data_IF_176803639484
#
_entry.id   IF_176803639484
#
_cell.length_a   1.000
_cell.length_b   1.000
_cell.length_c   1.000
_cell.angle_alpha   90.00
_cell.angle_beta   90.00
_cell.angle_gamma   90.00
#
_symmetry.space_group_name_H-M   'P 1'
#
loop_
_entity.id
_entity.type
_entity.pdbx_description
1 polymer ?
#
# COMPACT_ATOMS: atom_id res chain seq x y z
N UNK A 1 -26.53 -36.18 -19.25
CA UNK A 1 -28.62 -35.39 -18.89
C UNK A 1 -27.48 -34.05 -19.16
N UNK A 2 -28.13 -33.56 -19.28
CA UNK A 2 -27.78 -31.92 -20.02
C UNK A 2 -28.26 -31.54 -17.97
N UNK A 3 -27.63 -31.43 -17.21
CA UNK A 3 -27.86 -30.90 -15.87
C UNK A 3 -28.37 -29.31 -15.91
N UNK A 4 -29.22 -28.75 -16.03
CA UNK A 4 -29.64 -27.25 -16.38
C UNK A 4 -29.33 -26.30 -15.15
N UNK A 5 -28.12 -25.45 -15.31
CA UNK A 5 -27.39 -24.42 -14.91
C UNK A 5 -28.92 -23.62 -14.15
N UNK A 6 -28.54 -23.79 -12.72
CA UNK A 6 -29.58 -22.80 -12.31
C UNK A 6 -29.25 -20.70 -12.44
N UNK A 7 -29.41 -20.63 -13.41
CA UNK A 7 -28.98 -18.98 -13.71
C UNK A 7 -30.20 -17.84 -13.07
N UNK A 8 -29.81 -16.82 -12.92
CA UNK A 8 -30.37 -15.51 -12.47
C UNK A 8 -29.95 -14.04 -13.54
N UNK A 9 -30.54 -13.40 -14.12
CA UNK A 9 -30.27 -12.20 -14.93
C UNK A 9 -30.62 -10.66 -13.57
N UNK A 10 -29.97 -10.15 -13.90
CA UNK A 10 -30.20 -9.09 -12.96
C UNK A 10 -30.35 -7.87 -13.60
N UNK A 11 -30.89 -7.00 -14.24
CA UNK A 11 -30.79 -5.67 -14.83
C UNK A 11 -30.83 -4.76 -14.24
N UNK A 12 -29.31 -4.26 -14.35
CA UNK A 12 -28.69 -2.73 -13.66
C UNK A 12 -28.90 -1.81 -14.40
N UNK A 13 -28.79 -0.43 -14.44
CA UNK A 13 -28.83 0.66 -15.36
C UNK A 13 -27.83 0.70 -16.37
N UNK A 14 -26.61 0.11 -16.16
CA UNK A 14 -25.37 -0.17 -17.74
C UNK A 14 -25.06 -1.92 -17.39
N UNK A 15 -25.54 -2.39 -17.03
CA UNK A 15 -24.94 -4.18 -17.12
C UNK A 15 -25.93 -4.81 -16.98
N UNK A 16 -26.11 -5.74 -17.11
CA UNK A 16 -26.62 -7.61 -16.45
C UNK A 16 -26.04 -8.18 -15.32
N UNK A 17 -25.89 -8.03 -14.36
CA UNK A 17 -25.78 -9.27 -13.88
C UNK A 17 -26.27 -10.40 -14.28
N UNK A 18 -25.41 -11.43 -14.15
CA UNK A 18 -25.56 -13.36 -14.46
C UNK A 18 -24.87 -13.66 -13.17
N UNK A 19 -25.78 -14.47 -12.55
CA UNK A 19 -25.23 -15.17 -11.34
C UNK A 19 -25.78 -16.86 -11.72
N UNK A 20 -24.47 -17.75 -11.54
CA UNK A 20 -24.64 -18.96 -11.71
C UNK A 20 -24.45 -19.62 -10.25
N UNK A 21 -25.57 -20.87 -10.06
CA UNK A 21 -25.69 -21.49 -9.07
C UNK A 21 -24.60 -23.06 -9.79
N UNK A 22 -23.91 -23.03 -9.13
CA UNK A 22 -22.79 -24.17 -9.79
C UNK A 22 -22.37 -25.22 -8.74
N UNK A 23 -23.19 -26.00 -8.28
CA UNK A 23 -22.52 -26.62 -6.81
C UNK A 23 -22.22 -27.96 -7.33
N UNK A 24 -22.00 -28.59 -7.93
CA UNK A 24 -21.01 -29.68 -8.68
C UNK A 24 -19.39 -29.09 -8.99
N UNK A 25 -18.86 -27.68 -9.31
CA UNK A 25 -17.89 -27.11 -9.82
C UNK A 25 -16.67 -26.87 -8.15
N UNK A 26 -15.81 -27.48 -7.74
CA UNK A 26 -14.82 -26.98 -6.98
C UNK A 26 -14.16 -25.46 -7.33
N UNK A 27 -14.94 -24.43 -7.01
CA UNK A 27 -14.51 -23.11 -7.21
C UNK A 27 -13.40 -22.52 -6.46
N UNK A 28 -13.31 -23.18 -5.61
CA UNK A 28 -11.45 -23.06 -5.32
C UNK A 28 -10.62 -23.41 -6.14
N UNK A 29 -10.71 -24.18 -6.75
CA UNK A 29 -9.33 -25.26 -7.95
C UNK A 29 -9.63 -24.45 -9.13
N UNK A 30 -11.29 -23.70 -9.60
CA UNK A 30 -10.68 -23.26 -11.05
C UNK A 30 -10.53 -22.42 -11.34
N UNK A 31 -9.58 -21.86 -12.16
CA UNK A 31 -8.96 -20.51 -11.80
C UNK A 31 -9.28 -19.75 -13.71
N UNK A 32 -9.75 -20.35 -13.90
CA UNK A 32 -10.61 -20.19 -15.49
C UNK A 32 -11.96 -20.09 -16.02
N UNK A 33 -12.31 -19.19 -14.85
CA UNK A 33 -14.31 -19.09 -15.30
C UNK A 33 -14.35 -18.35 -16.25
N UNK A 34 -15.01 -18.37 -17.04
CA UNK A 34 -15.27 -17.16 -18.32
C UNK A 34 -16.41 -17.68 -18.93
N UNK A 35 -17.15 -16.32 -18.95
CA UNK A 35 -18.43 -16.33 -19.50
C UNK A 35 -18.32 -15.68 -20.89
N UNK A 36 -18.49 -16.08 -21.64
CA UNK A 36 -18.54 -15.52 -23.99
C UNK A 36 -19.97 -15.00 -23.92
N UNK A 37 -19.96 -13.93 -24.03
CA UNK A 37 -21.04 -12.55 -24.28
C UNK A 37 -21.20 -12.45 -25.98
N UNK A 38 -22.27 -12.70 -26.06
CA UNK A 38 -22.73 -12.73 -27.54
C UNK A 38 -24.18 -11.71 -27.27
N UNK A 39 -24.72 -10.91 -28.90
CA UNK A 39 -25.39 -9.27 -28.43
C UNK A 39 -26.94 -9.54 -27.88
N UNK A 40 -27.42 -11.52 -27.87
CA UNK A 40 -28.83 -11.66 -27.24
C UNK A 40 -28.60 -12.63 -26.10
N UNK A 41 -27.49 -13.05 -26.22
CA UNK A 41 -27.47 -14.54 -25.01
C UNK A 41 -25.62 -14.71 -24.44
N UNK A 42 -25.93 -14.85 -23.27
CA UNK A 42 -24.09 -15.77 -23.13
C UNK A 42 -24.13 -17.11 -22.48
N UNK A 43 -22.62 -17.84 -22.99
CA UNK A 43 -22.21 -19.17 -23.24
C UNK A 43 -21.46 -18.91 -22.00
N UNK A 44 -21.62 -19.85 -21.26
CA UNK A 44 -20.24 -20.03 -19.95
C UNK A 44 -20.56 -22.08 -20.14
N UNK A 45 -19.36 -22.28 -19.92
CA UNK A 45 -18.68 -23.27 -19.88
C UNK A 45 -17.87 -23.67 -18.99
N UNK A 46 -17.98 -24.64 -17.89
CA UNK A 46 -16.68 -24.85 -17.13
C UNK A 46 -17.48 -26.26 -17.06
N UNK A 47 -16.30 -27.30 -17.05
CA UNK A 47 -17.07 -28.84 -16.66
C UNK A 47 -17.34 -29.25 -14.94
N UNK A 48 -18.88 -29.68 -14.90
CA UNK A 48 -19.77 -30.36 -16.12
C UNK A 48 -20.58 -29.76 -16.21
N UNK A 49 -20.29 -28.35 -16.61
CA UNK A 49 -21.34 -27.51 -16.80
C UNK A 49 -21.45 -26.64 -18.38
N UNK A 50 -22.36 -26.65 -19.31
CA UNK A 50 -22.25 -25.66 -20.15
C UNK A 50 -23.80 -25.45 -20.72
N UNK A 51 -23.85 -23.92 -20.45
CA UNK A 51 -25.36 -23.36 -20.36
C UNK A 51 -24.86 -22.09 -21.04
N UNK A 52 -26.61 -21.82 -22.34
CA UNK A 52 -26.76 -20.77 -22.78
C UNK A 52 -27.74 -19.85 -21.88
N UNK A 53 -27.72 -18.73 -21.61
CA UNK A 53 -28.10 -17.56 -20.88
C UNK A 53 -28.48 -16.73 -21.84
N UNK A 54 -29.86 -16.68 -21.96
CA UNK A 54 -30.31 -15.19 -22.61
C UNK A 54 -30.67 -14.24 -21.71
N UNK A 55 -30.23 -13.16 -22.96
CA UNK A 55 -30.37 -11.48 -22.18
C UNK A 55 -31.72 -10.75 -22.23
N UNK A 56 -31.87 -10.00 -21.63
CA UNK A 56 -33.51 -9.35 -21.96
C UNK A 56 -32.79 -8.32 -23.06
N UNK A 57 -31.98 -7.54 -22.89
CA UNK A 57 -31.41 -6.48 -23.22
C UNK A 57 -29.52 -6.83 -23.89
N UNK A 58 -29.44 -6.08 -25.26
CA UNK A 58 -28.34 -6.16 -25.81
C UNK A 58 -27.24 -6.30 -25.01
N UNK A 59 -26.32 -6.80 -24.88
CA UNK A 59 -24.55 -7.03 -24.70
C UNK A 59 -24.04 -6.97 -25.52
N UNK A 60 -22.99 -6.20 -25.46
CA UNK A 60 -21.29 -5.81 -25.85
C UNK A 60 -20.85 -7.37 -26.24
N UNK A 61 -20.54 -7.69 -27.26
CA UNK A 61 -19.98 -9.28 -27.62
C UNK A 61 -18.90 -9.16 -26.85
N UNK A 62 -17.96 -10.08 -25.77
CA UNK A 62 -17.02 -9.86 -25.30
C UNK A 62 -16.43 -11.08 -24.55
N UNK A 63 -15.87 -11.36 -23.46
CA UNK A 63 -15.74 -12.54 -22.57
C UNK A 63 -15.81 -11.46 -21.56
N UNK A 64 -16.38 -11.92 -20.18
CA UNK A 64 -16.55 -11.44 -18.89
C UNK A 64 -15.61 -12.46 -17.82
N UNK A 65 -14.92 -12.08 -16.75
CA UNK A 65 -14.62 -12.37 -15.76
C UNK A 65 -15.47 -12.48 -14.48
N UNK A 66 -15.29 -13.12 -13.74
CA UNK A 66 -16.02 -13.61 -12.45
C UNK A 66 -15.57 -12.38 -11.85
N UNK A 67 -17.28 -11.47 -11.25
CA UNK A 67 -17.37 -10.21 -10.84
C UNK A 67 -17.13 -10.31 -8.93
N UNK A 68 -17.70 -11.56 -8.59
CA UNK A 68 -17.81 -12.11 -6.94
C UNK A 68 -18.21 -13.42 -7.12
N UNK A 69 -17.13 -14.30 -6.64
CA UNK A 69 -17.99 -15.45 -6.20
C UNK A 69 -18.23 -15.95 -4.87
N UNK A 70 -19.28 -16.30 -4.31
CA UNK A 70 -19.42 -16.49 -3.22
C UNK A 70 -19.23 -18.60 -3.21
N UNK A 71 -18.63 -18.71 -2.16
CA UNK A 71 -18.03 -20.08 -2.14
C UNK A 71 -18.61 -21.04 -0.94
N UNK A 72 -19.36 -19.86 -0.27
CA UNK A 72 -20.35 -20.86 0.49
C UNK A 72 -22.47 -21.06 0.20
N UNK A 73 -22.02 -20.57 -0.99
CA UNK A 73 -23.49 -20.68 -2.25
C UNK A 73 -23.02 -21.26 -3.42
N UNK A 74 -21.99 -21.89 -3.52
CA UNK A 74 -21.26 -22.07 -4.92
C UNK A 74 -21.60 -21.48 -5.96
N UNK A 75 -21.50 -19.72 -5.95
CA UNK A 75 -22.22 -19.22 -6.67
C UNK A 75 -21.11 -18.27 -7.37
N UNK A 76 -21.65 -17.99 -9.06
CA UNK A 76 -20.60 -17.36 -9.50
C UNK A 76 -21.39 -15.89 -9.96
N UNK A 77 -21.03 -14.51 -10.07
CA UNK A 77 -21.36 -13.28 -10.35
C UNK A 77 -20.72 -12.84 -11.51
N UNK A 78 -21.58 -12.68 -12.94
CA UNK A 78 -20.93 -11.88 -14.03
C UNK A 78 -21.26 -11.09 -14.24
N UNK A 79 -20.32 -9.69 -14.42
CA UNK A 79 -20.94 -8.46 -15.03
C UNK A 79 -21.19 -8.72 -16.95
N UNK A 80 -22.33 -8.07 -17.13
CA UNK A 80 -22.62 -8.20 -18.71
C UNK A 80 -22.50 -6.57 -18.95
N UNK A 81 -21.92 -6.08 -19.96
CA UNK A 81 -22.40 -4.82 -20.46
C UNK A 81 -23.43 -4.91 -21.04
N UNK A 82 -24.27 -3.81 -21.40
CA UNK A 82 -25.18 -3.86 -22.16
C UNK A 82 -24.99 -3.28 -23.27
N UNK A 83 -25.17 -3.26 -24.65
CA UNK A 83 -25.21 -2.77 -26.51
C UNK A 83 -26.07 -1.56 -26.13
N UNK A 84 -25.44 -0.27 -26.00
CA UNK A 84 -27.09 0.41 -26.40
C UNK A 84 -26.31 1.95 -26.04
N UNK A 85 -26.39 2.75 -27.36
CA UNK A 85 -26.43 4.08 -26.91
C UNK A 85 -28.10 4.55 -26.00
N UNK A 86 -27.71 4.38 -24.84
CA UNK A 86 -28.85 5.34 -24.36
C UNK A 86 -28.36 6.76 -24.52
N UNK A 87 -28.56 7.53 -25.69
CA UNK A 87 -29.07 8.87 -25.46
C UNK A 87 -30.13 9.36 -24.52
N UNK A 88 -28.92 9.32 -23.18
CA UNK A 88 -29.54 10.40 -22.10
C UNK A 88 -28.29 11.77 -22.13
N UNK A 89 -28.93 12.22 -22.72
CA UNK A 89 -28.09 13.56 -22.25
C UNK A 89 -27.38 14.22 -21.61
N UNK A 90 -26.02 14.25 -22.04
CA UNK A 90 -24.98 14.81 -21.50
C UNK A 90 -24.21 14.75 -20.01
N UNK A 91 -24.09 13.90 -19.64
CA UNK A 91 -22.13 14.01 -19.29
C UNK A 91 -21.89 12.69 -19.79
N UNK A 92 -20.44 12.77 -20.71
CA UNK A 92 -19.72 12.04 -20.97
C UNK A 92 -18.67 11.41 -19.72
N UNK A 93 -19.33 10.18 -18.81
CA UNK A 93 -18.63 9.43 -18.16
C UNK A 93 -17.43 9.17 -18.37
N UNK A 94 -16.48 9.99 -18.27
CA UNK A 94 -15.04 9.39 -18.88
C UNK A 94 -14.25 8.62 -18.14
N UNK A 95 -14.51 7.52 -18.55
CA UNK A 95 -13.42 6.59 -17.94
C UNK A 95 -12.10 6.78 -18.22
N UNK A 96 -11.25 7.26 -16.65
CA UNK A 96 -9.94 7.19 -16.69
C UNK A 96 -9.53 6.05 -16.40
N UNK A 97 -8.58 5.69 -17.34
CA UNK A 97 -7.32 4.48 -17.45
C UNK A 97 -6.94 4.18 -15.37
N UNK A 98 -6.17 3.47 -15.31
CA UNK A 98 -5.81 2.89 -14.31
C UNK A 98 -5.03 1.48 -13.78
N UNK A 99 -4.07 1.64 -13.02
CA UNK A 99 -3.43 0.25 -12.87
C UNK A 99 -1.97 0.36 -13.84
N UNK A 100 -1.35 -0.64 -13.71
CA UNK A 100 -0.15 -0.52 -14.40
C UNK A 100 -0.16 0.02 -15.83
N UNK A 101 0.54 1.25 -16.07
CA UNK A 101 0.73 1.43 -17.68
C UNK A 101 -0.93 1.75 -17.98
N UNK A 102 -1.95 2.37 -17.20
CA UNK A 102 -3.20 2.17 -17.62
C UNK A 102 -3.70 1.56 -18.61
N UNK A 103 -3.51 0.45 -17.89
CA UNK A 103 -4.02 -0.44 -18.94
C UNK A 103 -5.54 -1.17 -18.94
N UNK A 104 -6.31 -0.80 -17.28
CA UNK A 104 -7.03 -1.21 -16.67
C UNK A 104 -8.28 0.21 -16.67
N UNK A 105 -9.13 -0.07 -17.61
CA UNK A 105 -10.42 0.75 -17.99
C UNK A 105 -11.95 0.96 -17.38
N UNK A 106 -12.04 0.01 -16.48
CA UNK A 106 -13.72 -0.65 -16.30
C UNK A 106 -13.61 -0.16 -15.09
N UNK A 107 -15.08 -0.29 -14.28
CA UNK A 107 -15.80 -0.15 -13.16
C UNK A 107 -14.55 -1.25 -12.22
N UNK A 108 -13.80 -0.92 -10.93
CA UNK A 108 -13.41 -1.88 -10.49
C UNK A 108 -14.44 -1.66 -8.70
N UNK A 109 -15.12 -2.96 -8.59
CA UNK A 109 -16.29 -3.11 -7.85
C UNK A 109 -15.78 -3.62 -6.83
N UNK A 110 -15.03 -3.42 -5.67
CA UNK A 110 -14.34 -3.49 -4.41
C UNK A 110 -15.26 -3.35 -3.18
N UNK A 111 -15.40 -4.57 -2.89
CA UNK A 111 -15.88 -4.59 -1.46
C UNK A 111 -14.90 -4.40 -0.63
N UNK A 112 -15.10 -2.86 -0.08
CA UNK A 112 -14.25 -2.42 0.28
C UNK A 112 -14.57 -2.90 2.14
N UNK A 113 -13.08 -3.55 2.38
CA UNK A 113 -12.92 -3.90 4.31
C UNK A 113 -12.84 -2.58 4.70
N UNK A 114 -12.74 -2.83 6.05
CA UNK A 114 -12.17 -1.44 6.94
C UNK A 114 -10.80 -1.65 6.95
N UNK A 115 -10.00 -2.28 6.21
CA UNK A 115 -9.06 -2.40 6.01
C UNK A 115 -8.33 -2.17 5.26
N UNK A 116 -8.65 -2.28 3.67
CA UNK A 116 -8.76 -1.58 1.98
C UNK A 116 -8.77 -0.10 2.35
N UNK A 117 -7.76 0.64 2.58
CA UNK A 117 -7.75 1.72 2.11
C UNK A 117 -7.50 2.28 0.59
N UNK A 118 -8.08 1.72 -0.71
CA UNK A 118 -7.82 1.65 -2.09
C UNK A 118 -9.36 2.42 -2.35
N UNK A 119 -9.03 3.62 -3.40
CA UNK A 119 -9.76 4.00 -4.32
C UNK A 119 -10.65 3.12 -4.71
N UNK A 120 -11.86 3.41 -4.67
CA UNK A 120 -12.88 2.35 -5.14
C UNK A 120 -13.21 3.29 -6.40
N UNK A 121 -13.50 2.34 -7.33
CA UNK A 121 -14.17 2.84 -8.76
C UNK A 121 -13.10 4.31 -9.17
N UNK A 122 -11.76 3.57 -9.49
CA UNK A 122 -10.83 4.64 -9.52
C UNK A 122 -11.46 5.31 -11.03
N UNK A 123 -11.88 4.43 -12.20
CA UNK A 123 -12.18 5.13 -13.68
C UNK A 123 -12.85 5.83 -13.72
N UNK A 124 -13.92 6.19 -12.39
CA UNK A 124 -14.70 7.82 -12.31
C UNK A 124 -13.89 8.63 -11.66
N UNK A 125 -12.98 9.03 -11.55
CA UNK A 125 -12.08 9.65 -10.97
C UNK A 125 -11.14 10.33 -11.91
N UNK A 126 -10.71 11.51 -12.56
CA UNK A 126 -9.94 12.13 -13.38
C UNK A 126 -8.15 12.13 -12.39
N UNK A 127 -6.99 11.96 -13.08
CA UNK A 127 -5.92 12.14 -12.31
C UNK A 127 -5.92 12.70 -11.30
N UNK A 128 -5.87 14.06 -11.57
CA UNK A 128 -6.55 15.35 -10.79
C UNK A 128 -7.34 15.21 -9.30
N UNK A 129 -8.60 14.19 -9.54
CA UNK A 129 -9.58 14.19 -8.73
C UNK A 129 -8.65 13.26 -7.69
N UNK A 130 -8.35 11.82 -8.74
CA UNK A 130 -7.46 11.22 -7.28
C UNK A 130 -6.29 11.64 -6.75
N UNK A 131 -5.25 12.47 -7.25
CA UNK A 131 -4.69 13.66 -6.14
C UNK A 131 -5.55 14.24 -5.22
N UNK A 132 -6.43 15.05 -5.24
CA UNK A 132 -7.01 15.64 -4.23
C UNK A 132 -7.56 14.69 -3.23
N UNK A 133 -7.98 13.48 -4.06
CA UNK A 133 -8.82 12.88 -3.03
C UNK A 133 -7.41 12.40 -1.84
N UNK A 134 -6.44 11.89 -2.66
CA UNK A 134 -5.15 10.89 -2.16
C UNK A 134 -4.44 12.51 -0.91
N UNK A 135 -4.85 13.45 -0.81
CA UNK A 135 -4.72 14.87 -0.15
C UNK A 135 -5.34 15.18 0.66
N UNK A 136 -6.44 15.12 0.62
CA UNK A 136 -7.34 15.12 1.37
C UNK A 136 -7.43 14.12 2.66
N UNK A 137 -7.70 12.65 1.90
CA UNK A 137 -7.46 11.42 2.96
C UNK A 137 -6.20 11.51 4.22
N UNK A 138 -4.95 12.09 3.26
CA UNK A 138 -3.64 11.84 3.85
C UNK A 138 -3.82 13.02 4.99
N UNK A 139 -4.75 14.58 5.19
CA UNK A 139 -4.95 15.37 5.62
C UNK A 139 -5.93 14.98 7.08
N UNK A 140 -7.13 14.26 6.47
CA UNK A 140 -7.53 13.70 7.64
C UNK A 140 -7.29 12.35 8.19
N UNK A 141 -6.40 11.80 7.96
CA UNK A 141 -6.27 10.31 8.72
C UNK A 141 -5.06 10.58 9.57
N UNK A 142 -4.27 12.01 8.85
CA UNK A 142 -2.41 12.32 9.90
C UNK A 142 -3.62 12.67 11.52
N UNK A 143 -2.68 12.06 12.21
CA UNK A 143 -2.88 12.27 13.80
C UNK A 143 -1.38 12.57 14.07
N UNK A 144 -1.51 14.33 14.59
CA UNK A 144 -0.15 14.43 14.95
C UNK A 144 0.44 14.21 16.53
N UNK A 145 -0.25 13.64 17.39
CA UNK A 145 -0.71 12.75 18.55
C UNK A 145 0.42 11.81 18.69
N UNK A 146 0.02 10.79 17.75
CA UNK A 146 0.16 9.29 17.05
C UNK A 146 2.22 9.62 16.49
N UNK A 147 2.04 10.41 15.79
CA UNK A 147 3.25 10.54 15.24
C UNK A 147 4.27 11.45 16.10
N UNK A 148 3.64 12.29 16.95
CA UNK A 148 4.48 12.92 17.97
C UNK A 148 5.20 11.83 19.17
N UNK A 149 4.24 10.92 19.52
CA UNK A 149 4.71 9.85 20.53
C UNK A 149 5.83 8.84 20.12
N UNK A 150 5.19 8.56 18.59
CA UNK A 150 5.85 7.58 18.10
C UNK A 150 7.68 8.16 17.51
N UNK A 151 7.84 9.69 17.65
CA UNK A 151 8.69 10.70 17.57
C UNK A 151 9.71 10.32 18.64
N UNK A 152 8.98 10.71 19.73
CA UNK A 152 9.53 10.92 21.12
C UNK A 152 9.83 9.37 21.77
N UNK A 153 8.78 8.25 21.59
CA UNK A 153 9.12 6.76 22.39
C UNK A 153 9.85 6.12 22.04
N UNK A 154 9.87 6.38 19.88
CA UNK A 154 10.38 4.95 19.04
C UNK A 154 11.29 6.03 18.78
N UNK A 155 12.66 6.57 18.62
CA UNK A 155 14.47 6.17 17.98
C UNK A 155 14.30 5.37 17.79
N UNK A 156 15.64 5.21 16.13
CA UNK A 156 15.76 4.39 15.83
C UNK A 156 16.41 2.82 16.44
N UNK A 157 17.14 3.36 17.01
CA UNK A 157 18.20 2.60 18.50
C UNK A 157 17.23 2.12 19.28
N UNK A 158 15.61 2.76 19.86
CA UNK A 158 14.90 2.40 20.25
C UNK A 158 14.07 0.92 19.99
N UNK A 159 13.83 1.20 18.79
CA UNK A 159 13.04 0.54 18.13
C UNK A 159 14.51 -0.99 17.61
N UNK A 160 15.55 -1.38 17.88
CA UNK A 160 16.12 -2.39 17.65
C UNK A 160 16.45 -2.67 16.13
N UNK A 161 15.52 -1.61 15.45
CA UNK A 161 15.70 -1.76 14.01
C UNK A 161 17.11 -1.69 13.33
N UNK A 162 17.12 -2.86 12.57
CA UNK A 162 18.12 -3.25 11.61
C UNK A 162 18.66 -2.60 10.54
N UNK A 163 19.03 -1.13 10.22
CA UNK A 163 18.97 -0.07 9.47
C UNK A 163 19.90 -0.49 7.91
N UNK A 164 21.11 -1.28 8.18
CA UNK A 164 21.81 -1.98 7.92
C UNK A 164 22.00 -3.25 6.67
N UNK A 165 20.28 -3.71 7.60
CA UNK A 165 19.90 -4.75 7.04
C UNK A 165 19.26 -4.90 5.45
N UNK A 166 19.33 -4.21 4.90
CA UNK A 166 19.07 -3.86 3.57
C UNK A 166 20.12 -4.92 2.52
N UNK A 167 20.11 -6.23 2.44
CA UNK A 167 20.93 -6.77 1.50
C UNK A 167 20.88 -6.49 0.02
N UNK A 168 22.45 -5.71 -0.47
CA UNK A 168 22.74 -5.24 -1.88
C UNK A 168 23.05 -6.18 -2.85
N UNK A 169 22.59 -7.54 -2.28
CA UNK A 169 22.74 -8.77 -3.35
C UNK A 169 21.92 -9.33 -2.69
N UNK A 170 20.97 -9.89 -3.83
CA UNK A 170 19.98 -10.64 -3.86
C UNK A 170 20.07 -11.88 -4.92
N UNK A 171 20.28 -13.16 -4.76
CA UNK A 171 19.36 -14.41 -5.07
C UNK A 171 18.25 -14.69 -4.83
N UNK A 172 17.05 -14.79 -5.88
CA UNK A 172 15.58 -15.23 -5.90
C UNK A 172 16.06 -16.39 -5.68
N UNK A 173 15.41 -17.79 -4.16
CA UNK A 173 15.63 -18.80 -4.15
C UNK A 173 14.82 -19.45 -5.10
N UNK A 174 15.24 -21.02 -5.34
CA UNK A 174 14.47 -22.15 -6.61
C UNK A 174 12.88 -21.30 -7.07
N UNK A 175 11.95 -21.39 -5.68
CA UNK A 175 10.56 -21.32 -5.45
C UNK A 175 10.07 -20.03 -5.71
N UNK A 176 11.02 -18.95 -5.44
CA UNK A 176 10.06 -17.29 -5.92
C UNK A 176 11.02 -17.34 -7.44
N UNK A 177 12.00 -18.19 -7.59
CA UNK A 177 12.44 -17.80 -9.51
C UNK A 177 11.18 -19.10 -10.45
N UNK A 178 10.43 -20.02 -9.60
CA UNK A 178 9.44 -20.30 -10.24
C UNK A 178 8.62 -19.84 -10.50
N UNK A 179 8.09 -19.40 -9.30
CA UNK A 179 6.69 -18.41 -9.42
C UNK A 179 6.70 -17.33 -10.17
N UNK A 180 8.14 -16.50 -10.06
CA UNK A 180 8.30 -15.26 -11.10
C UNK A 180 8.22 -16.15 -12.38
N UNK A 181 8.55 -16.97 -12.68
CA UNK A 181 8.47 -17.65 -14.24
C UNK A 181 7.40 -18.18 -14.23
N UNK A 182 5.86 -18.93 -13.42
CA UNK A 182 5.12 -18.82 -13.78
C UNK A 182 3.99 -17.61 -14.00
N UNK A 183 4.40 -16.60 -13.41
CA UNK A 183 3.65 -14.85 -13.63
C UNK A 183 4.29 -14.54 -15.01
N UNK A 184 5.58 -15.00 -15.21
CA UNK A 184 6.20 -14.82 -16.47
C UNK A 184 4.97 -15.29 -17.64
N UNK A 185 5.24 -16.70 -17.83
CA UNK A 185 4.62 -18.00 -18.69
C UNK A 185 3.01 -17.25 -19.11
N UNK A 186 2.14 -16.79 -18.09
CA UNK A 186 0.78 -17.11 -18.24
C UNK A 186 0.37 -15.73 -19.43
N UNK A 187 1.64 -15.03 -19.50
CA UNK A 187 1.71 -13.64 -20.72
C UNK A 187 2.02 -13.93 -22.14
N UNK A 188 3.16 -14.95 -21.93
CA UNK A 188 4.24 -15.06 -22.84
C UNK A 188 4.08 -15.27 -24.33
N UNK A 189 3.08 -15.71 -24.53
CA UNK A 189 2.25 -15.35 -25.94
C UNK A 189 2.07 -14.05 -26.76
N UNK A 190 2.76 -12.85 -25.99
CA UNK A 190 2.74 -11.74 -26.61
C UNK A 190 4.19 -11.02 -26.31
N UNK A 191 4.72 -11.55 -27.46
CA UNK A 191 6.07 -11.08 -27.62
C UNK A 191 6.21 -9.39 -27.56
N UNK A 192 5.32 -8.90 -27.56
CA UNK A 192 5.20 -7.26 -27.70
C UNK A 192 4.66 -6.42 -26.68
N UNK A 193 4.86 -7.52 -25.31
CA UNK A 193 4.21 -7.39 -23.91
C UNK A 193 4.18 -5.64 -23.71
N UNK A 194 5.41 -5.04 -23.43
CA UNK A 194 5.42 -3.59 -23.57
C UNK A 194 5.50 -2.86 -24.44
N UNK A 195 5.59 -2.35 -25.69
CA UNK A 195 5.41 -1.55 -26.67
C UNK A 195 4.31 -0.64 -26.44
N UNK A 196 3.04 -0.94 -25.40
CA UNK A 196 2.03 -0.12 -25.44
C UNK A 196 2.37 1.02 -24.41
N UNK A 197 3.67 0.64 -23.44
CA UNK A 197 3.90 1.66 -22.52
C UNK A 197 4.43 2.95 -23.21
N UNK A 198 4.03 3.87 -23.39
CA UNK A 198 4.15 5.35 -24.14
C UNK A 198 4.87 5.99 -22.92
N UNK A 199 4.70 5.93 -21.83
CA UNK A 199 4.65 6.82 -20.92
C UNK A 199 5.85 5.84 -19.96
N UNK A 200 7.31 5.59 -20.42
CA UNK A 200 7.91 4.73 -19.34
C UNK A 200 8.13 5.17 -17.61
N UNK A 201 8.29 6.97 -17.94
CA UNK A 201 8.73 7.56 -16.57
C UNK A 201 7.81 6.94 -15.73
N UNK A 202 6.66 7.58 -16.09
CA UNK A 202 5.59 7.34 -15.15
C UNK A 202 5.52 6.06 -14.50
N UNK A 203 5.87 4.59 -15.50
CA UNK A 203 5.38 3.69 -14.67
C UNK A 203 6.75 3.27 -14.13
N UNK A 204 7.90 3.79 -14.39
CA UNK A 204 8.80 3.79 -13.46
C UNK A 204 8.44 4.85 -11.86
N UNK A 205 8.21 5.72 -11.53
CA UNK A 205 7.61 6.35 -10.53
C UNK A 205 6.85 5.44 -9.66
N UNK A 206 5.76 4.67 -10.32
CA UNK A 206 4.84 4.32 -9.23
C UNK A 206 5.72 2.97 -9.31
N UNK A 207 6.80 1.91 -9.69
CA UNK A 207 7.55 1.36 -9.57
C UNK A 207 8.29 1.57 -7.82
N UNK A 208 9.02 2.74 -8.06
CA UNK A 208 9.88 3.18 -7.01
C UNK A 208 9.09 3.68 -5.72
N UNK A 209 7.62 3.90 -6.31
CA UNK A 209 6.81 4.46 -5.12
C UNK A 209 6.32 3.07 -4.24
N UNK A 210 6.07 1.58 -4.87
CA UNK A 210 5.32 0.99 -4.45
C UNK A 210 6.86 0.28 -4.02
N UNK A 211 7.89 0.37 -4.14
CA UNK A 211 9.83 -0.15 -3.70
C UNK A 211 9.64 0.82 -2.42
N UNK A 212 9.31 2.22 -1.88
CA UNK A 212 9.04 2.43 -1.10
C UNK A 212 8.53 2.50 0.06
N UNK A 213 7.45 1.73 -0.14
CA UNK A 213 6.18 1.02 0.69
C UNK A 213 6.89 -0.24 1.09
N UNK A 214 7.51 -1.21 0.21
CA UNK A 214 7.97 -2.42 0.53
C UNK A 214 8.97 -1.83 1.62
N UNK A 215 9.95 -1.58 1.33
CA UNK A 215 11.08 -1.13 2.04
C UNK A 215 10.50 -0.78 3.70
N UNK A 216 9.90 0.14 3.60
CA UNK A 216 9.39 0.72 4.88
C UNK A 216 8.99 -0.64 6.05
N UNK A 217 7.97 -1.31 5.19
CA UNK A 217 7.59 -2.15 5.61
C UNK A 217 8.65 -3.60 6.04
N UNK A 218 9.65 -3.60 5.20
CA UNK A 218 10.29 -4.80 5.54
C UNK A 218 11.63 -3.67 7.26
N UNK A 219 11.72 -3.21 6.93
CA UNK A 219 12.68 -2.11 7.62
C UNK A 219 11.71 -2.23 9.43
N UNK A 220 10.40 -1.93 9.21
CA UNK A 220 9.53 -1.56 10.44
C UNK A 220 9.45 -3.11 11.00
N UNK A 221 9.33 -3.87 10.22
CA UNK A 221 9.26 -5.45 10.41
C UNK A 221 10.49 -6.49 10.78
N UNK A 222 11.55 -5.64 10.80
CA UNK A 222 13.40 -6.66 10.52
C UNK A 222 13.52 -7.73 9.64
N UNK A 223 12.80 -7.49 8.67
CA UNK A 223 12.67 -8.37 6.96
C UNK A 223 11.82 -9.71 7.84
N UNK A 224 10.79 -9.63 8.33
CA UNK A 224 10.24 -10.83 9.11
C UNK A 224 9.13 -10.99 7.31
N UNK A 225 9.70 -12.30 7.06
CA UNK A 225 8.51 -12.94 6.14
C UNK A 225 7.21 -13.11 6.63
N UNK A 226 5.75 -12.74 5.93
CA UNK A 226 4.59 -12.91 6.52
C UNK A 226 4.28 -12.58 7.35
N UNK A 227 5.06 -11.30 7.86
CA UNK A 227 3.90 -10.48 8.66
C UNK A 227 2.66 -9.89 8.30
N UNK A 228 2.16 -10.45 9.49
CA UNK A 228 0.23 -10.01 9.17
C UNK A 228 -0.23 -8.74 8.74
N UNK A 229 0.66 -7.72 8.69
CA UNK A 229 0.37 -6.74 8.76
C UNK A 229 0.93 -5.56 7.20
N UNK A 230 1.54 -6.79 7.06
CA UNK A 230 2.30 -6.05 5.56
C UNK A 230 1.87 -5.59 4.08
N UNK A 231 0.65 -6.48 4.48
CA UNK A 231 -0.49 -5.97 2.95
C UNK A 231 -1.04 -4.84 3.27
N UNK A 232 -1.15 -4.49 4.49
CA UNK A 232 -2.07 -3.12 5.24
C UNK A 232 -1.02 -1.88 4.90
N UNK A 233 0.49 -1.85 5.63
CA UNK A 233 1.15 -1.67 5.44
C UNK A 233 2.15 -0.80 3.35
N UNK A 234 2.26 -2.24 3.05
CA UNK A 234 2.39 -1.42 1.66
C UNK A 234 1.57 -1.15 1.17
N UNK A 235 0.36 -1.37 1.04
CA UNK A 235 -0.92 -0.40 -0.10
C UNK A 235 -0.86 0.62 0.74
N UNK A 236 -1.27 1.01 1.74
CA UNK A 236 -1.44 2.16 2.48
C UNK A 236 -0.10 3.45 2.27
N UNK A 237 0.89 2.94 1.91
CA UNK A 237 1.81 3.80 1.98
C UNK A 237 2.46 4.37 0.87
N UNK A 238 2.01 3.49 -0.36
CA UNK A 238 2.09 3.21 -1.92
C UNK A 238 0.74 4.45 -2.09
N UNK A 239 1.25 5.59 -2.52
CA UNK A 239 -0.13 6.53 -3.18
C UNK A 239 -0.71 5.51 -4.65
N UNK A 240 1.06 4.96 -5.47
CA UNK A 240 0.12 4.21 -6.39
C UNK A 240 -0.60 3.08 -5.81
N UNK A 241 -0.75 2.69 -5.11
CA UNK A 241 -1.49 1.19 -4.94
C UNK A 241 -2.79 1.94 -4.36
N UNK A 242 -2.86 2.69 -3.51
CA UNK A 242 -3.92 3.53 -2.79
C UNK A 242 -5.10 4.23 -3.74
N UNK A 243 -4.62 5.23 -4.28
CA UNK A 243 -4.84 6.02 -4.98
C UNK A 243 -5.02 6.04 -6.51
N UNK A 244 -4.38 5.30 -7.09
CA UNK A 244 -3.90 4.95 -8.45
C UNK A 244 -3.50 6.11 -8.86
N UNK A 245 -2.53 7.21 -8.24
CA UNK A 245 -2.07 8.20 -8.59
C UNK A 245 -0.88 8.25 -9.30
N UNK A 246 -0.24 8.86 -10.52
CA UNK A 246 0.72 9.35 -11.13
C UNK A 246 1.34 10.42 -10.29
N UNK A 247 2.75 10.38 -10.63
CA UNK A 247 3.73 11.41 -10.20
C UNK A 247 4.05 11.76 -11.34
N UNK A 248 4.25 12.98 -11.33
CA UNK A 248 5.08 13.99 -12.34
C UNK A 248 6.62 14.41 -12.42
N UNK A 249 7.24 14.09 -10.75
CA UNK A 249 8.38 14.66 -10.54
C UNK A 249 8.75 13.85 -9.25
N UNK A 250 9.96 13.58 -8.78
CA UNK A 250 10.94 12.57 -7.68
C UNK A 250 10.26 13.58 -6.76
N UNK A 251 10.24 14.97 -6.46
CA UNK A 251 9.99 15.68 -5.35
C UNK A 251 8.28 15.23 -4.59
N UNK A 252 7.74 15.34 -5.67
CA UNK A 252 6.12 14.92 -5.83
C UNK A 252 6.27 13.78 -5.09
N UNK A 253 6.75 12.57 -5.43
CA UNK A 253 6.83 11.03 -5.35
C UNK A 253 7.31 11.01 -3.63
N UNK A 254 8.24 11.41 -3.63
CA UNK A 254 8.98 11.47 -2.05
C UNK A 254 8.30 12.14 -1.19
N UNK A 255 7.76 13.31 -1.58
CA UNK A 255 6.78 13.96 -0.68
C UNK A 255 5.39 12.92 0.00
N UNK A 256 4.89 12.58 -1.60
CA UNK A 256 3.83 11.21 -0.74
C UNK A 256 4.59 10.30 0.06
N UNK A 257 5.90 9.81 -0.06
CA UNK A 257 5.52 8.24 0.22
C UNK A 257 6.13 9.19 2.09
N UNK A 258 7.13 10.30 2.22
CA UNK A 258 7.11 11.20 3.52
C UNK A 258 5.58 10.66 4.39
N UNK A 259 4.73 11.34 3.43
CA UNK A 259 3.45 12.03 4.66
C UNK A 259 2.98 10.59 4.67
N UNK A 260 2.84 9.73 3.96
CA UNK A 260 2.42 8.62 3.94
C UNK A 260 2.79 7.31 4.90
N UNK A 261 4.23 7.15 5.05
CA UNK A 261 4.77 6.78 6.17
C UNK A 261 4.63 7.03 7.39
N UNK A 262 4.56 8.64 7.14
CA UNK A 262 4.55 9.11 8.74
C UNK A 262 2.70 8.99 9.23
N UNK A 263 1.61 8.61 8.07
CA UNK A 263 0.34 8.94 8.38
C UNK A 263 0.07 7.41 9.45
N UNK A 264 0.12 5.84 8.12
CA UNK A 264 -0.45 4.99 8.15
C UNK A 264 0.18 3.83 9.04
N UNK A 265 1.42 3.52 8.94
CA UNK A 265 2.32 2.48 9.66
C UNK A 265 2.34 2.52 11.11
N UNK A 266 1.92 1.62 11.95
CA UNK A 266 2.02 1.13 13.37
C UNK A 266 3.53 2.52 13.83
N UNK A 267 4.31 2.51 13.08
CA UNK A 267 5.85 2.99 13.49
C UNK A 267 5.97 4.18 12.70
N UNK A 268 6.18 5.81 12.86
CA UNK A 268 5.57 6.47 12.06
C UNK A 268 6.98 7.51 12.54
N UNK A 269 7.91 7.21 11.85
CA UNK A 269 9.07 7.89 11.97
C UNK A 269 9.83 8.57 10.82
N UNK A 270 10.24 9.76 9.89
CA UNK A 270 10.79 10.57 9.14
C UNK A 270 11.98 10.34 9.22
N UNK A 271 12.81 9.81 10.14
CA UNK A 271 14.22 8.89 9.72
C UNK A 271 14.27 7.60 9.22
N UNK A 272 12.87 6.33 9.80
CA UNK A 272 13.28 5.53 8.99
C UNK A 272 12.61 5.72 7.77
N UNK A 273 11.61 6.77 7.35
CA UNK A 273 11.47 6.94 5.75
C UNK A 273 13.03 7.35 4.86
N UNK A 274 13.75 8.37 5.51
CA UNK A 274 15.34 8.62 5.22
C UNK A 274 15.77 7.83 4.62
N UNK A 275 16.10 6.26 5.94
CA UNK A 275 17.01 5.28 5.61
C UNK A 275 16.29 3.91 4.89
N UNK A 276 14.80 4.17 4.56
CA UNK A 276 14.45 3.34 3.78
C UNK A 276 14.80 4.04 1.87
N UNK A 277 14.17 5.49 1.91
CA UNK A 277 14.66 5.98 0.59
C UNK A 277 16.15 6.02 0.38
N UNK A 278 17.23 5.65 1.27
CA UNK A 278 18.14 5.79 1.03
C UNK A 278 18.84 3.99 0.43
N UNK A 279 18.14 2.85 1.39
CA UNK A 279 18.61 1.95 0.85
C UNK A 279 17.85 1.45 -0.52
N UNK A 280 17.05 2.01 -0.85
CA UNK A 280 15.91 2.29 -2.14
C UNK A 280 17.13 2.34 -3.44
N UNK A 281 17.40 3.69 -3.08
CA UNK A 281 18.19 4.19 -3.71
C UNK A 281 19.91 3.19 -3.96
N UNK A 282 19.88 3.13 -2.77
CA UNK A 282 21.37 1.90 -3.57
C UNK A 282 21.35 0.60 -3.49
N UNK A 283 20.16 0.01 -3.45
CA UNK A 283 19.96 -1.04 -4.06
C UNK A 283 19.42 -1.07 -5.62
N UNK A 284 18.65 0.14 -5.95
CA UNK A 284 18.57 0.07 -7.40
C UNK A 284 19.56 0.47 -8.07
N UNK A 285 20.64 0.89 -7.29
CA UNK A 285 21.96 1.73 -8.09
C UNK A 285 22.88 0.16 -8.26
N UNK A 286 22.50 -1.05 -7.71
CA UNK A 286 23.44 -2.06 -7.38
C UNK A 286 23.44 -2.60 -9.27
N UNK A 287 24.61 -3.58 -8.99
CA UNK A 287 24.39 -4.53 -10.22
C UNK A 287 23.76 -5.55 -10.08
N UNK A 288 22.98 -6.07 -9.33
CA UNK A 288 22.16 -6.93 -9.29
C UNK A 288 20.50 -6.52 -9.25
N UNK A 289 20.24 -4.84 -9.44
CA UNK A 289 18.72 -4.22 -9.20
C UNK A 289 17.87 -5.42 -9.44
N UNK A 290 17.78 -5.53 -10.64
CA UNK A 290 16.86 -6.37 -11.62
C UNK A 290 16.30 -7.46 -10.13
N UNK A 291 17.07 -8.23 -10.25
CA UNK A 291 16.77 -9.04 -8.97
C UNK A 291 16.46 -8.53 -7.40
N UNK A 292 16.86 -7.87 -7.35
CA UNK A 292 16.46 -7.26 -6.11
C UNK A 292 15.07 -6.69 -6.14
N UNK A 293 14.67 -6.27 -7.33
CA UNK A 293 13.47 -5.28 -7.58
C UNK A 293 12.47 -6.37 -7.93
N UNK A 294 12.52 -7.78 -8.30
CA UNK A 294 11.98 -8.25 -8.81
C UNK A 294 11.58 -9.31 -7.28
N UNK A 295 12.49 -9.60 -6.35
CA UNK A 295 12.27 -9.76 -5.17
C UNK A 295 12.07 -9.02 -4.21
N UNK A 296 11.74 -7.50 -4.16
CA UNK A 296 10.87 -7.27 -3.95
C UNK A 296 9.16 -6.81 -3.84
N UNK A 297 9.17 -6.90 -5.21
CA UNK A 297 7.75 -7.76 -6.13
C UNK A 297 7.01 -8.57 -5.65
N UNK A 298 8.11 -10.00 -5.52
CA UNK A 298 7.76 -10.96 -5.33
C UNK A 298 6.92 -11.15 -3.60
N UNK A 299 7.77 -10.03 -2.64
CA UNK A 299 7.36 -10.28 -1.64
C UNK A 299 6.06 -8.99 -1.27
N UNK A 300 5.82 -8.25 -2.20
CA UNK A 300 4.39 -7.82 -2.28
C UNK A 300 3.41 -8.77 -2.77
N UNK A 301 3.49 -9.40 -3.88
CA UNK A 301 2.87 -10.39 -4.09
C UNK A 301 2.30 -11.46 -3.01
N UNK A 302 3.44 -11.91 -2.39
CA UNK A 302 2.90 -13.01 -1.23
C UNK A 302 2.04 -12.18 -0.46
N UNK A 303 2.17 -11.25 0.17
CA UNK A 303 1.46 -10.41 0.99
C UNK A 303 0.52 -9.78 1.04
N UNK A 304 0.39 -9.92 -0.50
CA UNK A 304 -1.25 -9.31 -1.11
C UNK A 304 -2.13 -10.99 -1.33
N UNK A 305 -1.47 -11.70 -1.37
CA UNK A 305 -2.13 -13.06 -2.36
C UNK A 305 -3.06 -13.34 -1.44
N UNK A 306 -3.79 -13.59 -0.08
CA UNK A 306 -4.91 -14.24 0.46
C UNK A 306 -5.39 -13.18 1.16
N UNK A 307 -4.80 -11.74 0.97
CA UNK A 307 -6.11 -10.65 1.54
C UNK A 307 -6.58 -9.50 0.55
N UNK A 308 -7.55 -9.23 1.63
CA UNK A 308 -8.29 -7.52 0.31
C UNK A 308 -7.26 -7.29 -0.52
N UNK A 309 -6.48 -6.91 -0.65
CA UNK A 309 -5.21 -6.76 -1.34
C UNK A 309 -5.32 -7.39 -2.66
N UNK A 310 -5.15 -8.82 -2.96
CA UNK A 310 -5.42 -10.04 -3.72
C UNK A 310 -5.59 -8.76 -5.46
N UNK A 311 -6.63 -8.39 -5.49
CA UNK A 311 -6.96 -7.11 -6.42
C UNK A 311 -5.03 -6.30 -6.98
N UNK A 312 -4.59 -6.04 -6.10
CA UNK A 312 -3.39 -5.47 -6.19
C UNK A 312 -1.92 -6.01 -7.25
N UNK A 313 -2.35 -7.25 -6.94
CA UNK A 313 -1.44 -8.70 -7.74
C UNK A 313 -1.71 -8.38 -9.32
N UNK A 314 -3.28 -8.11 -9.59
CA UNK A 314 -3.58 -7.93 -10.81
C UNK A 314 -3.81 -6.90 -11.10
N UNK A 315 -4.00 -5.47 -10.70
CA UNK A 315 -3.21 -4.58 -11.29
C UNK A 315 -2.43 -3.46 -11.62
N UNK A 316 -0.99 -4.32 -10.83
CA UNK A 316 0.09 -3.95 -10.67
C UNK A 316 1.16 -4.84 -10.60
N UNK A 317 1.13 -5.30 -9.55
CA UNK A 317 2.62 -6.39 -8.92
C UNK A 317 2.64 -7.55 -10.14
N UNK A 318 2.04 -8.20 -10.43
CA UNK A 318 2.35 -8.79 -11.63
C UNK A 318 2.74 -8.43 -13.29
N UNK A 319 2.35 -7.01 -13.50
CA UNK A 319 2.78 -6.62 -14.74
C UNK A 319 3.94 -6.14 -13.83
N UNK A 320 4.50 -5.64 -12.86
CA UNK A 320 5.38 -5.06 -12.52
C UNK A 320 6.84 -5.77 -12.65
N UNK A 321 6.59 -6.70 -12.16
CA UNK A 321 7.00 -8.24 -12.25
C UNK A 321 7.88 -8.48 -13.89
N UNK A 322 6.73 -8.69 -14.70
CA UNK A 322 6.88 -9.00 -15.92
C UNK A 322 7.72 -7.52 -16.81
N UNK A 323 7.44 -6.27 -16.48
CA UNK A 323 8.10 -5.38 -16.96
C UNK A 323 9.77 -5.24 -16.32
N UNK A 324 9.95 -5.26 -15.55
CA UNK A 324 11.20 -5.56 -15.31
C UNK A 324 11.76 -6.48 -15.81
N UNK A 325 11.19 -7.88 -15.97
CA UNK A 325 12.48 -8.69 -17.12
C UNK A 325 12.29 -8.27 -18.00
N UNK A 326 10.87 -7.88 -18.79
CA UNK A 326 10.87 -7.77 -20.56
C UNK A 326 11.12 -6.10 -20.76
N UNK A 327 11.05 -5.26 -19.96
CA UNK A 327 10.65 -3.94 -20.46
C UNK A 327 11.40 -2.93 -19.99
N UNK A 328 12.57 -3.07 -19.38
CA UNK A 328 12.77 -2.07 -17.78
C UNK A 328 13.44 -0.94 -18.97
N UNK A 329 13.18 -0.35 -18.46
CA UNK A 329 14.46 0.98 -19.09
C UNK A 329 15.77 1.27 -18.28
N UNK A 330 16.65 0.72 -18.11
CA UNK A 330 17.21 0.68 -17.05
C UNK A 330 18.02 2.74 -17.28
N UNK A 331 18.11 2.80 -18.66
CA UNK A 331 18.79 4.25 -18.31
C UNK A 331 17.66 4.98 -17.33
N UNK A 332 16.28 4.85 -18.00
CA UNK A 332 15.64 5.84 -17.40
C UNK A 332 15.48 5.71 -15.48
N UNK A 333 15.29 4.46 -15.39
CA UNK A 333 15.75 4.25 -14.13
C UNK A 333 16.60 4.81 -13.05
N UNK A 334 17.83 4.67 -13.93
CA UNK A 334 18.77 5.11 -13.28
C UNK A 334 19.18 7.18 -13.19
N UNK A 335 18.50 7.76 -14.33
CA UNK A 335 18.20 8.62 -14.18
C UNK A 335 17.27 9.38 -12.81
N UNK A 336 16.33 8.53 -12.97
CA UNK A 336 15.39 8.79 -11.67
C UNK A 336 15.71 8.68 -10.07
N UNK A 337 16.88 7.77 -10.61
CA UNK A 337 17.44 7.31 -8.74
C UNK A 337 18.87 8.13 -8.61
N UNK A 338 19.49 8.73 -9.58
CA UNK A 338 20.10 10.45 -9.86
C UNK A 338 19.49 11.34 -9.09
N UNK A 339 17.99 11.92 -9.52
CA UNK A 339 17.07 12.69 -9.66
C UNK A 339 16.65 12.60 -8.15
N UNK A 340 16.05 11.41 -7.40
CA UNK A 340 15.98 11.12 -6.40
C UNK A 340 17.03 11.46 -5.02
N UNK A 341 18.68 10.92 -4.90
CA UNK A 341 19.43 11.36 -4.50
C UNK A 341 19.93 12.64 -4.58
N UNK A 342 20.00 13.45 -5.18
CA UNK A 342 19.68 14.94 -5.45
C UNK A 342 18.53 15.55 -4.63
N UNK A 343 17.23 15.47 -4.66
CA UNK A 343 16.05 15.86 -3.84
C UNK A 343 15.72 15.23 -2.62
N UNK A 344 16.10 14.08 -2.31
CA UNK A 344 16.41 13.36 -1.15
C UNK A 344 16.31 14.14 -0.06
N UNK A 345 17.73 15.05 0.44
CA UNK A 345 17.86 16.07 1.77
C UNK A 345 16.77 17.06 1.61
N UNK A 346 16.56 17.89 0.94
CA UNK A 346 15.32 19.02 0.59
C UNK A 346 13.88 18.60 1.17
N UNK A 347 13.40 17.22 0.65
CA UNK A 347 12.09 16.67 1.01
C UNK A 347 12.69 16.23 2.39
N UNK A 348 13.65 15.74 3.14
CA UNK A 348 13.62 14.88 4.13
C UNK A 348 14.08 16.54 5.13
N UNK A 349 13.94 17.52 5.09
CA UNK A 349 14.11 18.93 5.78
C UNK A 349 13.13 19.31 5.51
N UNK A 350 12.20 19.62 4.34
CA UNK A 350 10.71 20.27 4.15
C UNK A 350 9.62 19.51 5.45
N UNK A 351 8.78 19.77 5.44
CA UNK A 351 7.66 20.26 6.57
C UNK A 351 7.00 19.07 5.53
N UNK A 352 6.41 18.06 6.70
CA UNK A 352 5.31 17.10 6.05
C UNK A 352 3.74 17.73 4.94
N UNK A 353 3.33 19.41 5.91
CA UNK A 353 2.62 19.79 5.42
C UNK A 353 1.61 19.81 5.93
N UNK A 354 1.60 19.08 6.82
CA UNK A 354 0.02 18.58 8.21
C UNK A 354 0.26 20.15 8.99
N UNK A 355 -1.04 20.55 9.21
CA UNK A 355 -1.21 21.97 10.05
C UNK A 355 -0.88 21.62 11.32
N UNK A 356 -1.06 20.08 12.32
CA UNK A 356 -0.94 19.67 13.43
C UNK A 356 1.17 19.68 13.24
N UNK A 357 1.41 19.25 12.19
CA UNK A 357 3.02 19.44 12.40
C UNK A 357 3.97 20.51 12.92
N UNK A 358 3.16 21.77 12.89
CA UNK A 358 3.91 23.03 13.43
C UNK A 358 3.46 22.93 14.78
N UNK A 359 2.48 22.43 15.28
CA UNK A 359 2.64 22.47 16.94
C UNK A 359 3.28 21.32 17.30
N UNK A 360 3.62 20.12 16.58
CA UNK A 360 4.62 19.34 17.09
C UNK A 360 5.94 19.50 17.71
N UNK A 361 6.24 20.46 16.36
CA UNK A 361 7.84 20.60 16.00
C UNK A 361 8.23 22.21 17.10
N UNK A 362 7.06 22.80 17.57
CA UNK A 362 7.30 23.52 18.93
C UNK A 362 7.20 23.16 19.96
N UNK A 363 6.29 22.11 20.09
CA UNK A 363 6.39 21.46 21.82
C UNK A 363 7.66 20.36 21.60
N UNK A 364 8.19 19.76 20.98
CA UNK A 364 9.26 19.36 20.77
C UNK A 364 10.64 20.09 20.72
N UNK A 365 10.65 21.47 20.71
CA UNK A 365 11.95 21.96 20.71
C UNK A 365 11.90 22.81 22.51
N UNK A 366 10.52 23.12 22.74
CA UNK A 366 10.02 23.59 24.36
C UNK A 366 10.38 21.82 25.07
N UNK A 367 10.53 21.32 24.78
CA UNK A 367 10.60 19.68 25.28
C UNK A 367 12.21 19.88 25.37
N UNK A 368 13.28 19.86 24.55
CA UNK A 368 14.34 19.47 23.94
C UNK A 368 15.35 20.72 25.05
N UNK A 369 14.78 22.25 25.08
CA UNK A 369 15.08 23.09 25.83
C UNK A 369 14.91 23.22 27.34
N UNK A 370 13.86 22.55 27.59
CA UNK A 370 13.58 22.05 29.36
C UNK A 370 14.77 21.26 29.92
N UNK A 371 15.06 20.19 28.80
CA UNK A 371 16.36 19.00 29.36
C UNK A 371 17.53 19.47 29.44
N UNK A 372 17.35 20.22 28.39
CA UNK A 372 19.09 21.32 28.16
C UNK A 372 19.53 21.80 29.54
N UNK A 373 18.77 22.56 30.42
CA UNK A 373 18.23 23.23 31.16
C UNK A 373 17.95 22.59 32.77
N UNK A 374 17.99 21.13 32.63
CA UNK A 374 17.77 21.01 33.98
C UNK A 374 18.85 19.87 34.36
N UNK A 375 20.04 19.93 33.55
CA UNK A 375 21.23 19.30 33.37
C UNK A 375 22.43 19.87 33.72
N UNK A 376 22.35 21.62 33.64
CA UNK A 376 23.24 22.86 34.35
C UNK A 376 23.76 22.61 35.58
N UNK A 377 22.43 22.33 36.87
CA UNK A 377 22.48 22.84 38.33
C UNK A 377 22.75 21.19 39.33
N UNK A 378 23.63 21.03 38.81
CA UNK A 378 24.05 19.55 39.70
C UNK A 378 24.98 19.20 39.90
N UNK A 379 26.45 20.69 40.11
CA UNK A 379 27.09 20.57 40.82
C UNK A 379 27.25 21.68 42.14
N UNK A 380 26.67 21.27 43.30
CA UNK A 380 27.63 22.16 44.30
C UNK A 380 26.28 21.60 45.49
N UNK A 381 27.17 20.45 46.04
CA UNK A 381 26.62 19.74 47.44
C UNK A 381 28.27 19.38 48.29
N UNK A 382 28.65 20.24 48.81
CA UNK A 382 29.92 20.10 50.00
C UNK A 382 29.41 18.73 50.62
N UNK A 383 30.37 18.10 50.66
CA UNK A 383 30.53 17.08 51.95
C UNK A 383 30.54 17.78 53.37
N UNK A 384 29.67 16.98 54.21
CA UNK A 384 29.54 16.92 55.57
C UNK A 384 29.42 15.89 56.59
N UNK A 385 30.52 15.06 56.90
CA UNK A 385 30.52 14.23 57.51
C UNK A 385 29.69 14.00 58.86
N UNK A 386 29.27 13.37 59.89
CA UNK A 386 29.11 13.33 61.19
C UNK A 386 28.23 12.28 61.38
N UNK A 387 29.43 11.18 61.93
CA UNK A 387 29.00 10.31 63.13
C UNK A 387 27.96 10.18 63.94
N UNK A 388 27.45 9.00 63.93
CA UNK A 388 26.89 8.55 65.35
C UNK A 388 25.86 7.05 65.55
N UNK A 389 25.96 6.22 65.74
CA UNK A 389 25.20 4.53 66.01
C UNK A 389 23.84 5.07 66.40
N UNK A 390 23.29 3.96 65.80
CA UNK A 390 22.74 2.35 67.34
C UNK A 390 21.46 2.73 66.76
N UNK A 391 21.07 1.34 66.38
CA UNK A 391 19.70 0.71 67.29
C UNK A 391 18.16 0.40 65.89
N UNK A 392 18.25 -0.77 65.46
CA UNK A 392 17.02 -1.76 65.47
C UNK A 392 15.02 -0.95 65.61
N UNK A 393 14.79 -1.16 64.56
CA UNK A 393 13.75 -2.22 64.84
C UNK A 393 12.76 -1.98 63.54
N UNK A 394 12.59 -3.42 63.38
CA UNK A 394 11.60 -3.85 62.60
C UNK A 394 10.37 -2.64 62.12
N UNK A 395 10.11 -2.52 60.47
CA UNK A 395 9.26 -2.69 60.07
C UNK A 395 8.76 -2.30 58.58
N UNK A 396 8.74 -3.31 57.90
CA UNK A 396 7.98 -3.57 56.90
C UNK A 396 7.08 -2.51 56.25
N UNK A 397 7.20 -1.16 54.99
CA UNK A 397 6.42 -0.87 54.14
C UNK A 397 7.11 0.12 53.30
N UNK A 398 7.04 -0.75 52.15
CA UNK A 398 7.07 -0.95 50.70
C UNK A 398 6.78 0.77 50.29
N UNK A 399 6.60 1.29 50.18
CA UNK A 399 6.58 3.07 49.26
C UNK A 399 7.52 2.80 48.23
N UNK A 400 7.31 2.31 47.09
CA UNK A 400 7.54 2.43 45.89
C UNK A 400 7.48 3.60 45.64
N UNK A 401 8.40 4.98 45.51
CA UNK A 401 7.66 5.98 44.97
C UNK A 401 8.89 5.80 43.29
N UNK A 402 7.25 6.00 42.55
CA UNK A 402 7.78 5.72 41.06
C UNK A 402 7.90 7.34 41.05
N UNK A 403 9.04 7.25 40.22
CA UNK A 403 9.90 8.39 39.70
C UNK A 403 8.67 8.95 38.46
N UNK A 404 8.02 10.02 38.34
CA UNK A 404 7.11 10.42 37.33
C UNK A 404 7.53 10.05 35.64
N UNK A 405 7.10 9.06 35.25
CA UNK A 405 7.29 8.96 34.08
C UNK A 405 7.43 10.14 33.07
N UNK A 406 8.83 10.57 32.57
CA UNK A 406 8.91 11.91 31.15
C UNK A 406 7.92 11.97 30.61
N UNK A 407 7.50 10.96 30.32
CA UNK A 407 6.18 10.65 29.15
C UNK A 407 4.84 10.83 29.38
N UNK A 408 4.60 10.99 30.70
CA UNK A 408 3.11 11.32 31.29
C UNK A 408 2.99 12.80 31.38
N UNK A 409 4.15 13.59 31.13
CA UNK A 409 3.99 15.04 31.43
C UNK A 409 4.01 15.75 29.12
N UNK A 410 3.86 14.98 29.12
CA UNK A 410 4.04 15.38 27.69
C UNK A 410 2.83 14.53 26.85
N UNK A 411 2.27 13.57 27.13
CA UNK A 411 0.82 13.44 27.13
C UNK A 411 -0.53 14.28 27.39
N UNK A 412 -0.16 14.51 28.61
CA UNK A 412 -0.98 15.62 29.60
C UNK A 412 -0.86 17.01 28.95
N UNK A 413 0.13 17.45 28.30
CA UNK A 413 0.27 18.62 27.25
C UNK A 413 -0.50 18.77 26.14
N UNK A 414 0.08 17.29 25.87
CA UNK A 414 -0.92 16.90 24.15
C UNK A 414 -2.42 16.78 24.34
N UNK A 415 -2.84 16.74 25.73
CA UNK A 415 -4.23 16.54 25.83
C UNK A 415 -4.75 17.73 26.18
N UNK A 416 -4.20 19.00 26.84
CA UNK A 416 -4.49 20.24 27.12
C UNK A 416 -4.46 21.12 25.88
N UNK A 417 -3.69 20.82 25.17
CA UNK A 417 -4.04 21.60 23.54
C UNK A 417 -4.95 21.25 22.97
N UNK A 418 -5.51 19.96 22.92
CA UNK A 418 -6.91 20.07 22.33
C UNK A 418 -8.06 20.42 23.07
N UNK A 419 -8.14 21.14 24.01
CA UNK A 419 -9.10 21.26 24.59
C UNK A 419 -9.31 22.82 24.64
N UNK A 420 -8.43 23.70 24.01
CA UNK A 420 -8.10 25.34 23.90
C UNK A 420 -8.32 25.77 22.19
N UNK A 421 -8.67 24.58 21.82
CA UNK A 421 -8.88 25.10 19.90
C UNK A 421 -10.09 25.37 19.72
#
# INVERSE_FOLDING_TARGET
MEDSIKFQTILQAHHILVVLDLPELDLEHESDLVLDIFPKECTFTAAPYHARIPLSHSAHPGKAYPDSIDYEKNTVTFRVPLDGETKTTDSEISCYPYGFGRLHNGPLSLETSQELKVLPDPCTYSFAQRWELKEAAEKNDFKGEHYGMDYIQFSIDKLGLKLDSFPISYQLSDDQSYRARVILDEKIRQKEAYSFVEDHRSVLFGLIDILLAIGYDQLTNNNELNEANSHINIHRISGTLAFFVEFECVEQMLRSFYRRSCTYPYYRNKEISLVCAQNVISSTSSVDRRAWIQLQLMYAYDAFKATDCAVLNHLFIKDYIRYVELGLKEEILMQLIDEMQKALPDVHQAALGFSEEKLLQKLLMDIMTQEESDTTDSDDCESSEDESEDSNSDNESVTTHEEPNPNENVLEKLMNLKLSG
#
